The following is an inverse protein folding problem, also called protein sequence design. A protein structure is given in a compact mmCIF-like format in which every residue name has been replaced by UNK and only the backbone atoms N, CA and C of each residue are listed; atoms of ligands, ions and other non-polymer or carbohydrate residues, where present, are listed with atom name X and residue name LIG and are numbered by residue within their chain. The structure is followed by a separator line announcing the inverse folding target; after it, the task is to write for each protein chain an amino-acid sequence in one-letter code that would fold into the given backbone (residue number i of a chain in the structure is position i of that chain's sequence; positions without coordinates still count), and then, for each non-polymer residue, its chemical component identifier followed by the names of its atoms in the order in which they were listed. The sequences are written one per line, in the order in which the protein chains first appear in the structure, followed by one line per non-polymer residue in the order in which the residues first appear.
data_IF_872167880639
#
_entry.id   IF_872167880639
#
_cell.length_a   1.000
_cell.length_b   1.000
_cell.length_c   1.000
_cell.angle_alpha   90.00
_cell.angle_beta   90.00
_cell.angle_gamma   90.00
#
_symmetry.space_group_name_H-M   'P 1'
#
loop_
_entity.id
_entity.type
_entity.pdbx_description
1 polymer ?
#
# COMPACT_ATOMS: atom_id res chain seq x y z
N UNK A 1 -8.72 -4.69 14.65
CA UNK A 1 -9.33 -5.58 13.06
C UNK A 1 -9.32 -4.16 12.24
N UNK A 2 -9.24 -4.52 10.85
CA UNK A 2 -9.39 -4.00 9.54
C UNK A 2 -10.03 -5.08 8.62
N UNK A 3 -11.46 -4.67 8.19
CA UNK A 3 -12.02 -5.02 7.10
C UNK A 3 -11.72 -4.86 5.79
N UNK A 4 -10.70 -5.60 5.01
CA UNK A 4 -10.37 -5.83 3.52
C UNK A 4 -11.11 -6.73 2.93
N UNK A 5 -10.91 -6.23 1.11
CA UNK A 5 -11.96 -7.08 0.40
C UNK A 5 -10.97 -7.44 -0.49
N UNK A 6 -10.93 -9.03 -1.10
CA UNK A 6 -10.20 -9.30 -2.21
C UNK A 6 -11.02 -9.24 -3.65
N UNK A 7 -10.11 -10.03 -4.70
CA UNK A 7 -10.39 -8.98 -6.31
C UNK A 7 -11.89 -9.83 -6.37
N UNK A 8 -12.32 -10.76 -5.20
CA UNK A 8 -13.77 -11.38 -5.82
C UNK A 8 -15.03 -10.24 -4.45
N UNK A 9 -14.30 -9.55 -4.02
CA UNK A 9 -15.52 -9.04 -3.18
C UNK A 9 -15.60 -9.51 -1.88
N UNK A 10 -14.85 -11.04 -1.55
CA UNK A 10 -15.33 -11.13 -0.17
C UNK A 10 -14.30 -10.76 1.11
N UNK A 11 -14.60 -10.61 1.92
CA UNK A 11 -14.49 -9.73 3.34
C UNK A 11 -13.55 -10.66 4.47
N UNK A 12 -12.86 -10.00 4.55
CA UNK A 12 -11.75 -10.36 5.67
C UNK A 12 -11.08 -9.31 6.64
N UNK A 13 -11.52 -10.16 8.15
CA UNK A 13 -10.85 -9.30 9.10
C UNK A 13 -9.37 -9.50 9.35
N UNK A 14 -8.47 -8.59 9.20
CA UNK A 14 -6.98 -8.87 9.12
C UNK A 14 -6.79 -7.38 10.33
N UNK A 15 -5.37 -7.99 10.50
CA UNK A 15 -4.62 -6.92 11.22
C UNK A 15 -3.26 -5.99 10.32
N UNK A 16 -4.02 -4.93 10.21
CA UNK A 16 -2.84 -4.39 9.36
C UNK A 16 -1.53 -3.70 9.85
N UNK A 17 -0.06 -4.30 9.15
CA UNK A 17 0.83 -3.88 9.86
C UNK A 17 0.67 -2.22 9.80
N UNK A 18 1.34 -1.73 10.53
CA UNK A 18 1.34 0.03 11.31
C UNK A 18 2.67 0.70 11.41
N UNK A 19 3.76 -0.06 11.56
CA UNK A 19 5.09 0.03 11.44
C UNK A 19 5.78 -0.76 10.37
N UNK A 20 6.36 0.48 9.65
CA UNK A 20 7.60 0.58 8.33
C UNK A 20 8.91 0.89 8.65
N UNK A 21 9.83 -0.29 8.22
CA UNK A 21 11.03 0.73 8.50
C UNK A 21 11.36 1.86 7.96
N UNK A 22 12.48 3.02 8.06
CA UNK A 22 12.33 4.12 7.50
C UNK A 22 13.40 3.87 6.67
N UNK A 23 13.17 4.53 5.24
CA UNK A 23 13.51 4.62 3.83
C UNK A 23 14.83 5.31 3.53
N UNK A 24 15.40 4.16 3.25
CA UNK A 24 17.22 5.10 3.44
C UNK A 24 17.52 5.43 1.82
N UNK A 25 17.29 5.09 0.81
CA UNK A 25 17.32 5.08 -0.80
C UNK A 25 16.20 5.39 -1.75
N UNK A 26 16.12 6.37 -2.57
CA UNK A 26 15.12 6.91 -3.23
C UNK A 26 14.53 5.36 -3.92
N UNK A 27 15.49 4.04 -4.78
CA UNK A 27 14.58 3.08 -5.44
C UNK A 27 13.57 2.60 -5.02
N UNK A 28 13.17 2.69 -3.67
CA UNK A 28 11.98 2.25 -3.08
C UNK A 28 10.67 3.02 -2.99
N UNK A 29 11.03 4.03 -3.69
CA UNK A 29 9.97 4.92 -3.81
C UNK A 29 8.56 4.34 -5.34
N UNK A 30 7.47 3.90 -4.76
CA UNK A 30 6.68 3.50 -5.95
C UNK A 30 5.28 4.91 -5.88
N UNK A 31 5.23 4.86 -7.47
CA UNK A 31 3.79 5.39 -7.15
C UNK A 31 2.17 4.43 -7.43
N UNK A 32 1.20 4.41 -6.43
CA UNK A 32 0.47 4.08 -6.84
C UNK A 32 -0.69 4.74 -8.07
N UNK A 33 -1.55 3.50 -8.10
CA UNK A 33 -2.71 3.62 -9.24
C UNK A 33 -3.71 4.69 -8.48
N UNK A 34 -3.31 5.09 -7.45
CA UNK A 34 -4.24 6.63 -6.84
C UNK A 34 -3.67 7.52 -6.77
N UNK A 35 -2.56 7.75 -7.69
CA UNK A 35 -1.75 8.93 -7.90
C UNK A 35 -0.52 9.26 -6.71
N UNK A 36 -0.83 8.56 -5.71
CA UNK A 36 -0.01 8.83 -4.05
C UNK A 36 1.30 8.00 -4.69
N UNK A 37 2.19 8.89 -3.89
CA UNK A 37 3.94 8.30 -3.82
C UNK A 37 4.13 7.64 -2.40
N UNK A 38 4.32 6.28 -2.71
CA UNK A 38 4.59 5.45 -1.30
C UNK A 38 6.08 5.52 -1.44
N UNK A 39 6.68 5.62 -0.11
CA UNK A 39 8.18 5.66 0.56
C UNK A 39 8.61 4.30 0.25
N UNK A 40 7.67 2.99 0.56
CA UNK A 40 8.23 2.05 0.25
C UNK A 40 7.16 0.29 -0.05
N UNK A 41 7.37 -0.17 -0.42
CA UNK A 41 6.47 -1.46 -0.45
C UNK A 41 5.19 -1.26 0.60
N UNK A 42 6.04 -1.55 1.81
CA UNK A 42 5.45 -1.85 3.49
C UNK A 42 4.75 -0.84 3.03
N UNK A 43 4.65 1.04 2.79
CA UNK A 43 4.05 2.05 3.04
C UNK A 43 2.73 1.70 2.30
N UNK A 44 2.59 1.37 0.95
CA UNK A 44 1.65 0.96 0.21
C UNK A 44 0.47 -0.50 0.59
N UNK A 45 1.27 -1.24 0.92
CA UNK A 45 0.60 -2.33 1.81
C UNK A 45 0.23 -2.07 3.06
N UNK A 46 0.56 -1.00 3.92
CA UNK A 46 -0.28 -0.45 4.99
C UNK A 46 -1.32 0.48 4.68
N UNK A 47 -1.19 1.23 3.25
CA UNK A 47 -2.40 2.03 3.23
C UNK A 47 -3.08 1.22 2.45
N UNK A 48 -3.25 -0.14 1.80
CA UNK A 48 -4.10 -1.01 1.10
C UNK A 48 -4.79 -1.51 2.01
N UNK A 49 -4.35 -2.03 3.19
CA UNK A 49 -5.31 -2.70 4.15
C UNK A 49 -5.74 -1.60 4.74
N UNK A 50 -4.94 -0.65 5.36
CA UNK A 50 -6.18 0.42 6.15
C UNK A 50 -6.93 0.78 5.13
N UNK A 51 -7.47 1.29 4.00
CA UNK A 51 -7.98 1.72 2.76
C UNK A 51 -9.34 0.33 2.75
N UNK A 52 -9.07 -1.01 2.79
CA UNK A 52 -9.89 -1.81 2.77
C UNK A 52 -9.61 -2.54 1.56
N UNK A 53 -9.06 -1.73 0.06
CA UNK A 53 -8.92 -2.40 -1.18
C UNK A 53 -7.53 -2.06 -1.63
N UNK A 54 -7.32 -2.84 -2.68
CA UNK A 54 -6.35 -2.96 -3.27
C UNK A 54 -6.28 -1.59 -3.96
N UNK A 55 -4.95 -0.87 -4.17
CA UNK A 55 -4.56 0.10 -4.62
C UNK A 55 -3.93 -0.20 -5.64
N UNK A 56 -2.97 -1.21 -5.87
CA UNK A 56 -1.86 -1.12 -7.00
C UNK A 56 -1.05 -0.17 -6.60
N UNK A 57 0.44 -0.62 -7.63
CA UNK A 57 1.40 -0.09 -7.95
C UNK A 57 1.33 0.36 -9.89
N UNK A 58 1.67 1.39 -9.79
CA UNK A 58 1.25 2.14 -11.71
C UNK A 58 2.87 1.93 -11.60
N UNK A 59 3.96 2.17 -10.93
CA UNK A 59 5.21 1.77 -11.75
C UNK A 59 6.45 2.32 -10.46
N UNK A 60 7.15 2.38 -10.13
CA UNK A 60 8.89 2.38 -9.57
C UNK A 60 8.45 3.77 -10.06
N UNK A 61 9.48 4.05 -8.66
CA UNK A 61 9.80 6.04 -8.09
C UNK A 61 8.43 6.78 -7.73
N UNK A 62 8.81 7.88 -8.11
CA UNK A 62 7.53 9.02 -7.47
C UNK A 62 7.18 9.19 -8.64
N UNK A 63 5.69 9.34 -8.33
CA UNK A 63 4.92 10.15 -9.14
C UNK A 63 4.94 11.18 -10.25
N UNK A 64 4.75 11.13 -11.66
CA UNK A 64 5.39 12.57 -12.31
C UNK A 64 3.63 13.20 -12.62
#
# INVERSE_FOLDING_TARGET
STCVLDQTNNAYCVTCNRLCPEVTTPDQYLCGNDGIVYPSACHIRRATCIMGRSIGVAYEGKCI
#
